data_IF_737743931472
#
_entry.id   IF_737743931472
#
_cell.length_a   1.000
_cell.length_b   1.000
_cell.length_c   1.000
_cell.angle_alpha   90.00
_cell.angle_beta   90.00
_cell.angle_gamma   90.00
#
_symmetry.space_group_name_H-M   'P 1'
#
loop_
_entity.id
_entity.type
_entity.pdbx_description
1 polymer ?
#
# COMPACT_ATOMS: atom_id res chain seq x y z
N UNK A 1 -16.56 -4.24 -5.47
CA UNK A 1 -15.60 -3.96 -4.91
C UNK A 1 -15.62 -1.98 -4.02
N UNK A 2 -15.46 -2.47 -2.32
CA UNK A 2 -15.62 -1.08 -2.31
C UNK A 2 -14.22 -0.25 -1.80
N UNK A 3 -14.55 0.57 -2.59
CA UNK A 3 -13.21 2.12 -2.05
C UNK A 3 -13.80 2.97 -1.27
N UNK A 4 -12.72 3.23 -0.47
CA UNK A 4 -13.11 4.20 0.74
C UNK A 4 -12.21 5.29 0.57
N UNK A 5 -12.90 6.20 0.68
CA UNK A 5 -11.46 7.96 0.35
C UNK A 5 -12.03 8.44 1.88
N UNK A 6 -10.66 8.70 2.38
CA UNK A 6 -10.86 9.66 3.59
C UNK A 6 -9.84 10.83 3.21
N UNK A 7 -10.59 12.07 3.38
CA UNK A 7 -9.92 13.31 3.06
C UNK A 7 -10.43 14.38 4.30
N UNK A 8 -9.15 15.56 4.25
CA UNK A 8 -9.32 16.39 5.64
C UNK A 8 -8.20 16.53 5.50
N UNK A 9 -7.60 17.86 6.44
CA UNK A 9 -6.70 18.40 6.67
C UNK A 9 -5.56 17.94 7.48
N UNK A 10 -4.23 18.15 7.26
CA UNK A 10 -2.67 17.50 7.64
C UNK A 10 -3.28 17.72 9.62
N UNK A 11 -3.51 16.22 10.65
CA UNK A 11 -3.51 16.12 11.49
C UNK A 11 -4.82 15.56 11.66
N UNK A 12 -5.99 15.72 10.86
CA UNK A 12 -7.43 15.22 11.32
C UNK A 12 -7.28 13.76 10.96
N UNK A 13 -6.39 12.90 11.72
CA UNK A 13 -6.56 11.59 11.96
C UNK A 13 -6.51 10.63 10.97
N UNK A 14 -6.41 11.03 10.05
CA UNK A 14 -6.73 10.14 8.58
C UNK A 14 -6.06 8.87 8.71
N UNK A 15 -4.44 9.32 8.39
CA UNK A 15 -3.42 7.83 8.45
C UNK A 15 -4.00 6.96 9.94
N UNK A 16 -3.60 7.79 10.86
CA UNK A 16 -4.01 7.02 12.41
C UNK A 16 -4.93 6.20 12.34
N UNK A 17 -6.19 6.89 11.98
CA UNK A 17 -7.31 5.83 11.57
C UNK A 17 -7.15 4.89 10.38
N UNK A 18 -6.56 4.83 9.86
CA UNK A 18 -6.63 3.49 8.80
C UNK A 18 -5.39 2.66 9.29
N UNK A 19 -4.04 3.60 9.20
CA UNK A 19 -3.68 2.23 10.57
C UNK A 19 -4.45 1.59 11.64
N UNK A 20 -4.73 2.01 12.41
CA UNK A 20 -5.16 1.43 13.38
C UNK A 20 -6.57 0.30 13.00
N UNK A 21 -7.43 0.81 12.32
CA UNK A 21 -8.81 0.60 12.30
C UNK A 21 -9.19 -0.62 11.22
N UNK A 22 -8.24 -0.22 9.95
CA UNK A 22 -8.24 -0.79 9.02
C UNK A 22 -6.70 -1.97 8.50
N UNK A 23 -5.72 -1.03 8.19
CA UNK A 23 -4.38 -1.97 8.31
C UNK A 23 -4.35 -2.52 9.13
N UNK A 24 -4.20 -2.69 10.47
CA UNK A 24 -4.24 -3.61 11.58
C UNK A 24 -5.23 -5.02 11.76
N UNK A 25 -6.24 -4.27 11.63
CA UNK A 25 -7.39 -5.54 11.31
C UNK A 25 -7.45 -6.67 10.19
N UNK A 26 -6.48 -5.98 9.10
CA UNK A 26 -6.69 -7.01 8.11
C UNK A 26 -5.32 -7.66 8.29
N UNK A 27 -4.47 -6.96 8.89
CA UNK A 27 -3.13 -7.81 9.06
C UNK A 27 -3.31 -9.19 10.35
N UNK A 28 -4.07 -8.58 11.19
CA UNK A 28 -4.78 -9.74 12.25
C UNK A 28 -5.88 -10.92 11.49
N UNK A 29 -6.18 -10.29 10.25
CA UNK A 29 -7.26 -11.27 9.60
C UNK A 29 -6.22 -12.65 9.04
N UNK A 30 -5.30 -12.14 8.44
CA UNK A 30 -3.96 -12.80 7.84
C UNK A 30 -3.78 -12.46 6.52
N UNK A 31 -4.23 -11.13 6.05
CA UNK A 31 -3.79 -10.49 4.84
C UNK A 31 -3.24 -9.98 4.67
N UNK A 32 -2.91 -9.98 3.38
CA UNK A 32 -1.79 -9.31 2.53
C UNK A 32 -2.10 -7.44 2.63
N UNK A 33 -1.19 -6.58 2.97
CA UNK A 33 -1.62 -5.41 2.96
C UNK A 33 -0.11 -4.84 2.16
N UNK A 34 -0.68 -4.00 1.32
CA UNK A 34 -0.07 -2.96 0.15
C UNK A 34 0.16 -1.66 0.57
N UNK A 35 0.91 -1.39 1.31
CA UNK A 35 1.07 0.49 1.41
C UNK A 35 1.89 1.71 1.34
N UNK A 36 1.99 2.28 1.58
CA UNK A 36 3.22 3.70 1.14
C UNK A 36 3.14 4.71 2.58
N UNK A 37 2.24 4.30 3.71
CA UNK A 37 1.96 5.07 5.05
C UNK A 37 3.59 4.70 5.38
N UNK A 38 3.77 5.89 5.98
CA UNK A 38 5.02 5.93 6.37
C UNK A 38 5.13 6.63 7.66
N UNK A 39 6.46 5.86 8.66
CA UNK A 39 6.90 5.31 9.59
C UNK A 39 6.31 4.19 10.02
N UNK A 40 5.02 3.49 9.04
CA UNK A 40 4.81 1.94 9.47
C UNK A 40 6.00 1.07 9.96
N UNK A 41 6.12 0.27 10.68
CA UNK A 41 6.70 -0.79 11.29
C UNK A 41 6.85 -2.47 10.78
N UNK A 42 7.58 -2.79 10.34
CA UNK A 42 8.01 -4.50 10.10
C UNK A 42 6.96 -5.25 11.09
N UNK A 43 6.54 -6.18 10.36
CA UNK A 43 5.65 -6.71 11.34
C UNK A 43 6.11 -7.33 13.00
N UNK A 44 7.50 -7.99 12.87
CA UNK A 44 7.93 -8.61 13.65
C UNK A 44 7.68 -7.37 14.89
N UNK A 45 8.19 -6.25 14.59
CA UNK A 45 8.25 -4.60 15.34
C UNK A 45 6.84 -4.80 16.09
N UNK A 46 5.72 -4.58 14.88
CA UNK A 46 4.52 -4.20 15.60
C UNK A 46 4.12 -5.34 16.23
N UNK A 47 4.19 -6.95 16.11
CA UNK A 47 3.96 -7.77 17.04
C UNK A 47 5.06 -7.90 18.28
N UNK A 48 6.01 -7.42 18.34
CA UNK A 48 6.78 -7.22 20.02
C UNK A 48 6.32 -5.93 20.49
N UNK A 49 5.80 -4.92 20.45
CA UNK A 49 5.54 -3.72 20.69
C UNK A 49 3.46 -3.81 21.28
N UNK A 50 3.44 -4.59 20.37
CA UNK A 50 1.68 -5.26 20.74
C UNK A 50 1.63 -6.15 21.39
N UNK A 51 2.59 -6.49 21.72
CA UNK A 51 2.46 -8.31 22.06
C UNK A 51 1.62 -9.23 21.76
N UNK A 52 1.39 -9.31 20.55
CA UNK A 52 0.60 -10.27 19.78
C UNK A 52 1.30 -11.18 18.18
N UNK A 53 0.50 -12.10 17.66
CA UNK A 53 0.70 -12.91 16.99
C UNK A 53 0.23 -12.65 15.65
N UNK A 54 0.20 -12.45 14.71
CA UNK A 54 -0.30 -12.45 13.51
C UNK A 54 -0.22 -13.67 12.72
N UNK A 55 -0.83 -14.30 12.24
CA UNK A 55 -1.16 -15.68 11.04
C UNK A 55 -0.19 -15.55 10.38
N UNK A 56 0.39 -16.83 9.51
CA UNK A 56 1.47 -16.92 9.17
C UNK A 56 0.98 -16.70 7.47
N UNK A 57 0.39 -16.57 7.14
CA UNK A 57 -0.65 -15.49 5.80
C UNK A 57 -0.39 -13.99 5.38
N UNK A 58 -0.14 -13.81 6.79
CA UNK A 58 -0.07 -12.31 7.40
C UNK A 58 1.38 -11.35 6.41
N UNK A 59 0.66 -10.39 5.70
CA UNK A 59 2.25 -10.07 4.63
C UNK A 59 1.89 -8.49 4.88
N UNK A 60 2.52 -7.66 4.98
CA UNK A 60 2.88 -6.47 4.54
C UNK A 60 3.87 -6.14 4.16
N UNK A 61 3.40 -5.46 2.52
CA UNK A 61 4.50 -4.89 1.00
C UNK A 61 4.12 -3.07 1.31
N UNK A 62 5.84 -2.98 1.48
CA UNK A 62 6.06 -1.35 1.31
C UNK A 62 6.11 -0.75 0.60
N UNK A 63 5.73 -0.22 -0.26
CA UNK A 63 6.43 0.72 -0.95
C UNK A 63 6.33 2.07 -1.14
N UNK A 64 7.53 2.53 -0.81
CA UNK A 64 8.11 4.16 -1.06
C UNK A 64 7.41 4.73 -2.00
N UNK A 65 6.84 5.84 -1.92
CA UNK A 65 6.35 6.89 -3.01
C UNK A 65 6.49 7.90 -3.37
N UNK A 66 7.84 8.07 -3.11
CA UNK A 66 8.55 9.68 -3.13
C UNK A 66 9.90 9.77 -4.13
N UNK A 67 10.11 8.38 -4.72
CA UNK A 67 11.33 8.40 -6.00
C UNK A 67 10.00 7.79 -6.45
N UNK A 68 11.01 8.19 -8.16
CA UNK A 68 10.33 7.71 -9.34
C UNK A 68 9.99 6.10 -9.66
N UNK A 69 10.23 5.29 -8.87
CA UNK A 69 10.28 3.93 -9.14
C UNK A 69 9.29 3.67 -8.53
N UNK A 70 9.27 4.10 -6.61
CA UNK A 70 8.17 3.78 -6.35
C UNK A 70 6.36 4.26 -6.88
N UNK A 71 6.50 5.69 -7.10
CA UNK A 71 5.69 6.15 -8.05
C UNK A 71 5.14 5.30 -9.31
N UNK A 72 5.75 4.93 -10.25
CA UNK A 72 5.54 3.80 -10.98
C UNK A 72 5.16 2.74 -10.67
N UNK A 73 5.82 1.99 -9.32
CA UNK A 73 4.92 0.79 -8.81
C UNK A 73 3.34 1.48 -8.43
N UNK A 74 2.93 2.39 -7.87
CA UNK A 74 1.47 2.67 -7.23
C UNK A 74 1.07 2.96 -8.56
N UNK A 75 1.40 3.51 -9.77
CA UNK A 75 1.00 3.92 -10.99
C UNK A 75 0.15 3.01 -11.26
N UNK A 76 1.18 1.65 -11.10
CA UNK A 76 0.96 0.17 -12.12
C UNK A 76 0.42 -0.70 -10.84
N UNK A 77 -0.33 -0.68 -9.70
CA UNK A 77 -0.65 -1.34 -8.78
C UNK A 77 -1.18 -2.53 -9.38
N UNK A 78 -2.06 -2.89 -10.11
CA UNK A 78 -3.03 -3.69 -10.77
C UNK A 78 -2.13 -4.66 -11.40
N UNK A 79 -0.62 -4.12 -12.19
CA UNK A 79 0.01 -5.23 -12.68
C UNK A 79 0.49 -5.59 -11.51
N UNK A 80 0.90 -5.85 -11.01
CA UNK A 80 1.84 -6.36 -10.03
C UNK A 80 0.88 -6.49 -8.18
N UNK A 81 0.30 -6.21 -7.78
CA UNK A 81 -0.60 -6.38 -6.22
C UNK A 81 -0.84 -7.32 -6.41
N UNK A 82 -0.32 -8.48 -5.31
CA UNK A 82 -1.46 -9.64 -4.78
C UNK A 82 -2.63 -9.69 -4.82
N UNK A 83 -3.44 -10.87 -5.67
CA UNK A 83 -4.66 -10.79 -5.67
C UNK A 83 -5.58 -10.70 -4.16
N UNK A 84 -6.64 -10.19 -3.71
CA UNK A 84 -7.36 -9.90 -2.54
C UNK A 84 -6.43 -9.17 -1.21
N UNK A 85 -5.17 -8.72 -1.78
CA UNK A 85 -4.60 -7.44 -0.79
C UNK A 85 -5.35 -6.37 -0.40
N UNK A 86 -5.29 -5.93 0.68
CA UNK A 86 -5.89 -4.86 0.92
C UNK A 86 -5.14 -3.71 0.60
N UNK A 87 -5.20 -3.01 -0.55
CA UNK A 87 -4.37 -2.05 -0.89
C UNK A 87 -4.72 -0.36 -0.08
N UNK A 88 -4.01 -0.17 0.50
CA UNK A 88 -3.88 1.24 1.20
C UNK A 88 -2.84 2.71 0.80
N UNK A 89 -3.38 3.51 -0.40
CA UNK A 89 -2.36 4.15 -0.75
C UNK A 89 -3.04 5.23 0.24
N UNK A 90 -2.00 6.50 0.97
CA UNK A 90 -2.06 7.64 1.30
C UNK A 90 -1.07 8.89 0.70
N UNK A 91 -1.48 9.88 0.51
CA UNK A 91 -1.63 11.19 0.19
C UNK A 91 -1.85 10.42 -1.48
N UNK A 92 -2.94 10.07 -1.84
CA UNK A 92 -2.89 9.42 -3.21
C UNK A 92 -2.85 10.68 -4.46
N UNK A 93 -2.89 12.08 -3.73
CA UNK A 93 -2.75 12.82 -4.91
C UNK A 93 -1.39 13.24 -5.34
N UNK A 94 -0.80 13.06 -4.30
CA UNK A 94 1.00 13.29 -5.31
C UNK A 94 1.56 11.66 -5.78
N UNK A 95 0.66 10.78 -5.70
CA UNK A 95 0.91 9.99 -6.84
C UNK A 95 0.24 9.83 -8.01
N UNK A 96 -0.82 10.68 -8.00
CA UNK A 96 -1.81 10.80 -8.96
C UNK A 96 -2.00 12.24 -9.52
N UNK A 97 -1.45 12.72 -10.53
CA UNK A 97 -1.09 14.36 -11.38
C UNK A 97 -2.32 14.86 -11.03
N UNK A 98 -2.35 16.49 -10.10
CA UNK A 98 -3.48 17.07 -9.95
C UNK A 98 -3.79 17.62 -11.42
N UNK A 99 -3.14 18.11 -12.08
CA UNK A 99 -3.20 18.28 -12.79
C UNK A 99 -3.38 18.08 -14.58
N UNK A 100 -3.00 16.52 -14.58
CA UNK A 100 -3.56 16.03 -15.94
C UNK A 100 -4.45 15.10 -15.42
N UNK A 101 -5.71 15.16 -16.00
CA UNK A 101 -6.67 14.25 -15.81
C UNK A 101 -6.46 12.95 -16.18
N UNK A 102 -7.07 11.64 -15.68
CA UNK A 102 -6.87 10.35 -16.18
C UNK A 102 -6.74 10.03 -17.62
N UNK A 103 -5.70 9.79 -17.57
CA UNK A 103 -4.92 9.29 -19.65
C UNK A 103 -4.65 7.96 -19.85
N UNK A 104 -5.95 7.13 -19.96
CA UNK A 104 -6.22 5.77 -20.14
C UNK A 104 -4.85 5.54 -21.10
N UNK A 105 -4.38 6.43 -21.98
CA UNK A 105 -3.12 6.04 -23.10
C UNK A 105 -2.30 5.82 -22.33
N UNK A 106 -1.63 6.16 -20.96
CA UNK A 106 -0.57 6.17 -20.78
C UNK A 106 -0.87 5.27 -19.33
N UNK A 107 -1.60 4.35 -18.80
CA UNK A 107 -2.01 3.53 -17.99
C UNK A 107 -2.50 2.02 -18.81
N UNK A 108 -1.38 1.71 -18.70
CA UNK A 108 -1.65 0.01 -19.87
C UNK A 108 -1.14 -0.94 -18.99
N UNK A 109 -1.92 -2.19 -19.38
CA UNK A 109 -1.46 -3.53 -18.62
C UNK A 109 0.42 -3.65 -18.90
N UNK A 110 1.11 -4.33 -17.93
CA UNK A 110 2.37 -4.32 -18.12
C UNK A 110 2.96 -5.67 -17.43
N UNK A 111 3.73 -6.71 -18.07
CA UNK A 111 3.98 -7.70 -17.42
C UNK A 111 4.63 -7.82 -16.09
N UNK A 112 4.40 -8.83 -15.24
CA UNK A 112 4.81 -8.85 -13.31
C UNK A 112 6.43 -8.61 -13.63
N UNK A 113 6.87 -8.92 -14.68
CA UNK A 113 8.26 -9.31 -14.76
C UNK A 113 8.91 -7.78 -14.57
N UNK A 114 8.50 -7.10 -15.28
CA UNK A 114 8.62 -5.63 -15.11
C UNK A 114 9.09 -4.79 -14.10
N UNK A 115 8.22 -5.42 -13.02
CA UNK A 115 8.55 -4.45 -11.73
C UNK A 115 9.06 -5.42 -10.41
N UNK A 116 9.20 -6.44 -10.85
CA UNK A 116 9.98 -7.85 -9.61
C UNK A 116 11.65 -6.88 -9.77
N UNK A 117 12.32 -5.66 -10.20
CA UNK A 117 13.48 -5.84 -9.67
C UNK A 117 13.41 -4.55 -8.78
N UNK A 118 12.23 -3.80 -8.46
CA UNK A 118 11.66 -2.83 -7.68
C UNK A 118 10.78 -3.17 -6.54
N UNK A 119 10.45 -4.45 -6.29
CA UNK A 119 9.92 -5.03 -5.52
C UNK A 119 10.53 -5.47 -4.33
N UNK A 120 9.90 -5.66 -3.09
CA UNK A 120 10.63 -6.00 -2.26
C UNK A 120 11.09 -7.45 -2.64
N UNK A 121 12.77 -7.77 -1.90
CA UNK A 121 13.39 -9.25 -2.24
C UNK A 121 12.13 -10.94 -2.26
N UNK A 122 12.14 -10.37 -1.13
CA UNK A 122 10.92 -11.53 -1.04
C UNK A 122 9.66 -11.62 -1.50
N UNK A 123 9.42 -11.02 -2.60
CA UNK A 123 7.83 -10.94 -3.13
C UNK A 123 7.79 -12.10 -3.58
N UNK A 124 8.02 -13.11 -4.13
CA UNK A 124 8.07 -14.38 -4.49
C UNK A 124 8.09 -15.34 -3.64
#
# INVERSE_FOLDING_TARGET
MAITIRTGPNGSYKSAYTVYFVIFEALKAGRVVVTNIEGMQPLDVIQKRLNIEFPSTTRLIRIFSRDAKGIELWQHFFCWCPLGALIVIDECQDIFSKNIGFRMDKVFYRPLSGFLPNLPKDYE
#
